data_IF_449799470561
#
_entry.id   IF_449799470561
#
_cell.length_a   1.000
_cell.length_b   1.000
_cell.length_c   1.000
_cell.angle_alpha   90.00
_cell.angle_beta   90.00
_cell.angle_gamma   90.00
#
_symmetry.space_group_name_H-M   'P 1'
#
loop_
_entity.id
_entity.type
_entity.pdbx_description
1 polymer ?
#
# COMPACT_ATOMS: atom_id res chain seq x y z
N UNK A 1 -34.70 13.80 3.97
CA UNK A 1 -33.87 13.86 4.82
C UNK A 1 -32.60 14.25 4.54
N UNK A 2 -31.91 15.32 4.74
CA UNK A 2 -30.37 15.78 3.93
C UNK A 2 -29.72 14.96 5.08
N UNK A 3 -28.69 14.46 4.21
CA UNK A 3 -27.51 13.06 4.57
C UNK A 3 -26.69 14.70 5.45
N UNK A 4 -27.04 14.56 6.65
CA UNK A 4 -25.50 15.43 7.80
C UNK A 4 -24.53 14.51 7.03
N UNK A 5 -23.81 15.65 6.38
CA UNK A 5 -22.46 15.25 5.42
C UNK A 5 -21.71 15.58 7.31
N UNK A 6 -21.07 14.32 7.69
CA UNK A 6 -20.32 14.15 9.02
C UNK A 6 -18.97 15.14 8.63
N UNK A 7 -18.84 15.48 9.29
CA UNK A 7 -17.65 16.75 8.82
C UNK A 7 -16.17 15.59 8.88
N UNK A 8 -14.92 15.62 8.04
CA UNK A 8 -14.19 15.13 7.45
C UNK A 8 -13.09 15.66 9.06
N UNK A 9 -12.54 14.28 9.50
CA UNK A 9 -11.50 14.35 10.89
C UNK A 9 -10.16 14.84 10.33
N UNK A 10 -10.38 16.48 10.00
CA UNK A 10 -8.88 17.08 9.58
C UNK A 10 -8.18 17.18 10.68
N UNK A 11 -8.04 16.68 12.14
CA UNK A 11 -7.38 17.25 13.11
C UNK A 11 -6.83 15.48 13.20
N UNK A 12 -7.02 14.50 12.69
CA UNK A 12 -6.47 13.34 12.61
C UNK A 12 -5.44 13.30 11.46
N UNK A 13 -6.67 14.03 10.27
CA UNK A 13 -5.57 14.05 8.90
C UNK A 13 -4.21 14.88 9.33
N UNK A 14 -4.06 15.50 10.26
CA UNK A 14 -3.49 16.61 10.08
C UNK A 14 -2.11 15.81 11.07
N UNK A 15 -2.40 15.20 11.82
CA UNK A 15 -1.91 14.35 12.29
C UNK A 15 -1.07 13.23 12.26
N UNK A 16 -1.43 12.62 11.11
CA UNK A 16 -1.34 11.67 10.40
C UNK A 16 -0.14 12.13 9.72
N UNK A 17 0.06 13.61 8.54
CA UNK A 17 1.25 14.08 8.01
C UNK A 17 2.17 14.74 8.52
N UNK A 18 2.05 15.26 10.26
CA UNK A 18 2.57 15.03 11.15
C UNK A 18 3.04 13.63 11.46
N UNK A 19 3.00 12.52 11.85
CA UNK A 19 3.78 11.17 12.15
C UNK A 19 4.30 10.75 10.76
N UNK A 20 4.25 10.68 9.71
CA UNK A 20 4.39 10.63 8.62
C UNK A 20 5.79 11.37 8.37
N UNK A 21 5.63 12.99 8.57
CA UNK A 21 7.16 13.68 8.65
C UNK A 21 8.14 13.86 9.58
N UNK A 22 7.52 12.95 10.54
CA UNK A 22 8.20 13.13 12.07
C UNK A 22 9.10 11.91 11.60
N UNK A 23 8.51 10.75 11.28
CA UNK A 23 8.67 9.50 10.62
C UNK A 23 10.02 9.41 9.78
N UNK A 24 10.09 9.87 8.45
CA UNK A 24 10.63 10.37 7.67
C UNK A 24 11.83 11.39 8.20
N UNK A 25 11.73 12.41 8.77
CA UNK A 25 12.78 12.55 9.65
C UNK A 25 13.30 12.11 10.66
N UNK A 26 12.98 11.32 11.26
CA UNK A 26 13.33 10.29 12.42
C UNK A 26 14.32 9.21 11.81
N UNK A 27 14.29 8.91 10.26
CA UNK A 27 14.84 8.03 9.48
C UNK A 27 15.94 8.45 9.25
N UNK A 28 15.92 9.72 8.34
CA UNK A 28 16.77 11.01 7.80
C UNK A 28 17.83 11.20 9.27
N UNK A 29 17.61 11.42 10.32
CA UNK A 29 18.06 11.58 11.61
C UNK A 29 18.97 10.18 11.88
N UNK A 30 18.75 9.27 11.87
CA UNK A 30 19.21 7.58 12.29
C UNK A 30 20.53 7.37 10.96
N UNK A 31 19.98 7.62 9.94
CA UNK A 31 20.61 7.23 8.73
C UNK A 31 22.04 8.25 8.68
N UNK A 32 21.62 9.44 9.13
CA UNK A 32 22.73 10.34 9.25
C UNK A 32 24.32 10.35 10.45
N UNK A 33 23.30 9.85 11.91
CA UNK A 33 24.07 9.59 12.86
C UNK A 33 24.74 8.14 12.47
N UNK A 34 23.88 7.18 11.47
CA UNK A 34 24.67 5.85 11.52
C UNK A 34 26.07 6.05 10.19
N UNK A 35 25.86 7.48 9.59
CA UNK A 35 27.33 7.21 8.52
C UNK A 35 26.50 6.85 7.36
N UNK A 36 25.84 6.34 7.34
CA UNK A 36 24.61 6.14 6.14
C UNK A 36 24.93 7.26 5.22
N UNK A 37 25.96 6.31 3.60
CA UNK A 37 25.60 7.15 2.85
C UNK A 37 24.67 7.00 1.74
N UNK A 38 23.84 8.08 1.01
CA UNK A 38 22.58 7.84 0.22
C UNK A 38 23.08 6.93 -0.96
N UNK A 39 22.13 6.26 -0.89
CA UNK A 39 22.40 4.94 -2.42
C UNK A 39 22.57 5.20 -3.49
N UNK A 40 23.13 4.93 -4.00
CA UNK A 40 22.66 5.79 -6.07
C UNK A 40 21.57 5.05 -6.48
N UNK A 41 20.30 5.17 -6.52
CA UNK A 41 19.00 4.21 -7.47
C UNK A 41 19.54 4.15 -8.77
N UNK A 42 19.31 3.11 -9.16
CA UNK A 42 19.28 2.83 -10.47
C UNK A 42 18.00 2.99 -11.31
N UNK A 43 17.95 2.91 -12.54
CA UNK A 43 16.23 2.81 -12.86
C UNK A 43 16.03 0.87 -12.92
N UNK A 44 16.36 0.28 -11.90
CA UNK A 44 16.26 -1.28 -11.72
C UNK A 44 14.99 -0.93 -10.51
N UNK A 45 16.46 -0.68 -9.02
CA UNK A 45 15.90 -0.07 -8.34
C UNK A 45 14.70 0.61 -8.07
N UNK A 46 14.34 1.43 -8.61
CA UNK A 46 12.65 2.38 -8.95
C UNK A 46 12.02 1.23 -9.38
N UNK A 47 12.24 0.92 -10.31
CA UNK A 47 11.24 -0.33 -11.21
C UNK A 47 10.78 -1.16 -9.79
N UNK A 48 11.68 -1.94 -9.29
CA UNK A 48 11.39 -2.95 -8.28
C UNK A 48 11.20 -2.28 -6.42
N UNK A 49 11.25 -0.89 -6.48
CA UNK A 49 10.64 -0.20 -5.43
C UNK A 49 9.31 -0.65 -5.87
N UNK A 50 8.63 0.46 -6.75
CA UNK A 50 7.14 0.49 -7.98
C UNK A 50 6.64 -0.78 -7.30
N UNK A 51 7.20 -1.91 -7.85
CA UNK A 51 6.51 -3.38 -8.12
C UNK A 51 5.97 -3.78 -6.41
N UNK A 52 7.66 -3.43 -5.60
CA UNK A 52 7.27 -3.52 -3.76
C UNK A 52 6.11 -2.99 -3.38
N UNK A 53 6.05 -1.43 -3.50
CA UNK A 53 5.10 -0.62 -2.93
C UNK A 53 3.83 -0.93 -3.94
N UNK A 54 3.78 -1.24 -4.67
CA UNK A 54 2.02 -2.05 -5.36
C UNK A 54 1.85 -2.99 -4.35
N UNK A 55 2.53 -4.27 -4.45
CA UNK A 55 2.37 -4.75 -3.96
C UNK A 55 1.90 -5.08 -2.21
N UNK A 56 2.74 -4.38 -1.91
CA UNK A 56 2.66 -3.87 -0.20
C UNK A 56 1.11 -3.45 -0.10
N UNK A 57 1.08 -1.84 -0.78
CA UNK A 57 -0.37 -0.82 -0.71
C UNK A 57 -1.33 -2.13 -0.88
N UNK A 58 -1.69 -2.82 -2.52
CA UNK A 58 -2.22 -3.65 -2.77
C UNK A 58 -2.80 -4.48 -1.34
N UNK A 59 -1.91 -5.31 -0.80
CA UNK A 59 -2.01 -6.47 -0.13
C UNK A 59 -2.53 -5.71 1.48
N UNK A 60 -1.94 -4.22 1.90
CA UNK A 60 -2.50 -4.03 3.23
C UNK A 60 -4.47 -3.38 2.75
N UNK A 61 -4.37 -2.81 1.59
CA UNK A 61 -5.89 -2.36 1.39
C UNK A 61 -7.14 -3.07 1.06
N UNK A 62 -6.62 -4.56 0.20
CA UNK A 62 -7.51 -5.07 -0.15
C UNK A 62 -7.42 -6.93 0.19
N UNK A 63 -6.10 -6.74 0.13
CA UNK A 63 -5.92 -8.84 0.59
C UNK A 63 -6.46 -9.02 2.00
N UNK A 64 -7.13 -10.26 1.77
CA UNK A 64 -7.96 -10.57 3.02
C UNK A 64 -7.31 -11.63 4.15
N UNK A 65 -6.30 -11.71 3.72
CA UNK A 65 -5.04 -11.83 4.90
C UNK A 65 -4.51 -10.72 5.93
N UNK A 66 -4.90 -9.65 5.42
CA UNK A 66 -4.69 -8.62 6.70
C UNK A 66 -6.13 -7.61 6.54
N UNK A 67 -7.26 -8.96 6.64
CA UNK A 67 -8.89 -7.46 7.11
C UNK A 67 -8.52 -7.50 8.19
N UNK A 68 -8.16 -8.25 8.96
CA UNK A 68 -7.99 -8.11 10.60
C UNK A 68 -7.47 -6.81 11.03
N UNK A 69 -6.37 -6.41 10.19
CA UNK A 69 -6.14 -4.69 10.58
C UNK A 69 -7.14 -4.01 10.07
N UNK A 70 -8.24 -4.01 9.18
CA UNK A 70 -9.03 -3.45 8.40
C UNK A 70 -10.33 -3.33 9.34
N UNK A 71 -10.77 -4.81 9.64
CA UNK A 71 -11.67 -4.87 10.63
C UNK A 71 -12.45 -4.25 11.62
N UNK A 72 -11.51 -3.39 12.58
CA UNK A 72 -11.77 -2.47 13.22
C UNK A 72 -11.82 -0.53 12.90
N UNK A 73 -11.78 -0.61 11.98
CA UNK A 73 -11.99 0.97 10.91
C UNK A 73 -12.74 0.93 9.89
N UNK A 74 -13.27 -0.17 9.29
CA UNK A 74 -14.19 -0.41 7.94
C UNK A 74 -15.36 -1.28 8.57
N UNK A 75 -16.71 -1.03 7.62
CA UNK A 75 -17.91 -1.65 7.53
C UNK A 75 -17.84 -2.29 6.39
N UNK A 76 -18.79 -3.36 6.76
CA UNK A 76 -18.32 -4.72 5.32
C UNK A 76 -17.86 -5.29 5.49
N UNK A 77 -17.96 -6.49 3.99
CA UNK A 77 -17.73 -7.84 3.98
C UNK A 77 -16.03 -7.64 3.28
N UNK A 78 -15.22 -7.99 4.20
CA UNK A 78 -13.71 -8.15 3.58
C UNK A 78 -13.71 -8.80 2.32
N UNK A 79 -14.66 -10.01 1.80
CA UNK A 79 -14.62 -10.65 0.94
C UNK A 79 -14.97 -10.35 -0.25
N UNK A 80 -15.93 -9.55 -0.48
CA UNK A 80 -16.26 -8.77 -1.58
C UNK A 80 -15.73 -7.58 -2.10
N UNK A 81 -14.84 -7.14 -1.04
CA UNK A 81 -14.44 -5.92 -1.26
C UNK A 81 -15.10 -4.53 -2.02
N UNK A 82 -16.45 -4.36 -0.86
CA UNK A 82 -17.22 -3.04 -0.32
C UNK A 82 -16.99 -2.83 0.95
N UNK A 83 -15.79 -2.99 1.24
CA UNK A 83 -15.51 -2.10 2.72
C UNK A 83 -15.05 -1.19 2.48
N UNK A 84 -16.01 -0.26 3.56
CA UNK A 84 -16.38 1.12 3.80
C UNK A 84 -15.95 1.82 4.94
N UNK A 85 -14.72 2.69 5.53
CA UNK A 85 -14.38 3.14 6.22
C UNK A 85 -15.31 3.60 7.10
N UNK A 86 -15.29 3.58 8.53
CA UNK A 86 -16.36 3.92 9.42
C UNK A 86 -16.99 5.27 9.56
N UNK A 87 -17.75 5.59 9.24
CA UNK A 87 -17.77 7.35 9.44
C UNK A 87 -18.69 8.06 11.07
N UNK A 88 -17.45 7.50 11.88
CA UNK A 88 -17.18 8.35 13.05
C UNK A 88 -16.77 9.69 13.67
N UNK A 89 -16.31 10.63 12.51
CA UNK A 89 -15.47 11.89 12.79
C UNK A 89 -14.52 11.90 13.53
N UNK A 90 -14.02 10.53 14.01
CA UNK A 90 -12.91 10.50 14.58
C UNK A 90 -11.50 9.65 13.82
N UNK A 91 -10.62 9.83 14.84
CA UNK A 91 -9.59 8.87 14.32
C UNK A 91 -9.71 7.72 13.55
N UNK A 92 -11.09 7.04 14.21
CA UNK A 92 -11.24 5.16 13.56
C UNK A 92 -11.52 5.88 12.24
N UNK A 93 -11.76 6.61 11.59
CA UNK A 93 -12.50 6.95 10.48
C UNK A 93 -11.25 7.83 9.24
N UNK A 94 -10.21 8.78 9.64
CA UNK A 94 -8.89 8.47 9.08
C UNK A 94 -8.20 7.11 8.69
N UNK A 95 -7.87 6.65 9.80
CA UNK A 95 -7.00 5.30 9.77
C UNK A 95 -8.17 4.34 8.39
N UNK A 96 -9.14 4.16 8.80
CA UNK A 96 -9.86 3.21 8.00
C UNK A 96 -9.65 3.70 6.69
N UNK A 97 -10.00 5.38 6.18
CA UNK A 97 -9.97 5.69 5.03
C UNK A 97 -8.07 5.39 4.39
N UNK A 98 -7.50 6.01 5.28
CA UNK A 98 -6.22 5.47 4.50
C UNK A 98 -5.47 4.00 4.68
N UNK A 99 -6.45 3.27 5.14
CA UNK A 99 -5.87 1.68 5.51
C UNK A 99 -6.68 1.34 3.52
N UNK A 100 -8.39 1.80 3.23
CA UNK A 100 -8.98 1.38 2.28
C UNK A 100 -7.82 2.18 1.10
N UNK A 101 -7.56 3.29 1.17
CA UNK A 101 -7.01 4.43 -0.03
C UNK A 101 -5.52 3.68 -0.19
N UNK A 102 -5.40 2.63 -1.49
CA UNK A 102 -4.13 2.20 -1.83
C UNK A 102 -3.33 3.00 -2.28
N UNK A 103 -3.63 3.91 -2.85
CA UNK A 103 -2.45 5.53 -2.67
C UNK A 103 -2.03 5.88 -1.93
N UNK A 104 -2.32 6.25 -0.58
CA UNK A 104 -2.35 6.81 0.87
C UNK A 104 -1.70 5.88 1.08
N UNK A 105 -1.95 4.11 1.58
CA UNK A 105 -1.57 3.80 2.31
C UNK A 105 -0.18 3.41 0.99
N UNK A 106 -0.14 3.15 -0.25
CA UNK A 106 1.22 3.20 -1.11
C UNK A 106 2.12 4.06 -0.56
N UNK A 107 1.68 5.62 -0.55
CA UNK A 107 3.05 6.44 -0.16
C UNK A 107 3.27 5.45 1.33
N UNK A 108 2.53 5.37 2.46
CA UNK A 108 2.95 5.34 3.85
C UNK A 108 3.75 3.57 3.62
N UNK A 109 3.90 2.92 2.77
CA UNK A 109 4.23 1.54 2.35
C UNK A 109 5.73 1.62 1.54
N UNK A 110 5.96 2.72 0.43
CA UNK A 110 6.99 2.99 -0.09
C UNK A 110 8.19 3.70 0.74
N UNK A 111 7.66 4.79 1.50
CA UNK A 111 8.24 5.64 3.26
C UNK A 111 9.04 4.50 4.20
N UNK A 112 7.82 3.43 4.65
CA UNK A 112 8.76 2.16 5.43
C UNK A 112 9.53 1.10 4.47
N UNK A 113 9.02 1.19 3.51
CA UNK A 113 10.32 0.01 2.76
C UNK A 113 11.67 0.67 2.14
N UNK A 114 11.69 2.13 1.74
CA UNK A 114 12.93 2.87 1.98
C UNK A 114 13.52 2.83 3.38
N UNK A 115 12.18 3.32 4.43
CA UNK A 115 13.04 3.32 5.62
C UNK A 115 13.53 2.38 6.18
N UNK A 116 12.93 1.23 6.10
CA UNK A 116 13.88 0.16 6.25
C UNK A 116 15.14 -0.53 5.81
N UNK A 117 14.79 -0.24 4.06
CA UNK A 117 16.29 -0.09 3.26
C UNK A 117 17.36 0.69 3.76
N UNK A 118 17.02 2.10 4.41
CA UNK A 118 18.09 2.60 4.79
C UNK A 118 18.45 1.99 5.86
N UNK A 119 18.05 1.95 7.32
CA UNK A 119 18.36 1.31 8.41
C UNK A 119 18.79 0.10 8.33
N UNK A 120 18.11 -0.45 7.79
CA UNK A 120 18.93 -2.42 7.77
C UNK A 120 19.15 -2.17 6.33
N UNK A 121 19.63 -2.43 5.82
CA UNK A 121 19.97 -2.74 4.01
C UNK A 121 19.89 -4.04 3.58
N UNK A 122 20.26 -4.82 4.56
CA UNK A 122 19.95 -6.45 4.18
C UNK A 122 18.85 -6.42 3.99
N UNK A 123 17.86 -6.38 5.08
CA UNK A 123 16.42 -6.80 5.42
C UNK A 123 15.73 -5.91 4.78
N UNK A 124 15.98 -4.92 4.20
CA UNK A 124 15.04 -4.08 3.43
C UNK A 124 15.31 -3.93 1.98
N UNK A 125 16.62 -4.62 1.53
CA UNK A 125 16.65 -5.58 0.44
C UNK A 125 15.68 -6.85 0.30
N UNK A 126 16.01 -7.49 1.28
CA UNK A 126 15.19 -8.72 1.09
C UNK A 126 13.59 -8.29 1.42
N UNK A 127 13.03 -7.68 1.45
CA UNK A 127 11.77 -7.46 1.76
C UNK A 127 11.22 -6.58 0.54
N UNK A 128 11.87 -5.73 0.00
CA UNK A 128 11.52 -4.63 -1.43
C UNK A 128 11.51 -6.42 -2.77
N UNK A 129 12.62 -6.79 -2.85
CA UNK A 129 12.85 -7.85 -3.38
C UNK A 129 11.18 -9.13 -3.37
N UNK A 130 11.07 -9.17 -2.31
CA UNK A 130 9.67 -10.52 -1.95
C UNK A 130 8.99 -9.53 -2.30
N UNK A 131 8.47 -8.63 -2.45
CA UNK A 131 7.21 -7.96 -2.53
C UNK A 131 7.27 -7.65 -3.83
N UNK A 132 8.57 -7.18 -4.56
CA UNK A 132 8.83 -6.99 -5.79
C UNK A 132 8.22 -8.44 -7.03
N UNK A 133 8.70 -9.53 -6.19
CA UNK A 133 8.46 -10.88 -6.71
C UNK A 133 7.06 -11.16 -6.65
N UNK A 134 6.48 -10.96 -5.74
CA UNK A 134 5.14 -11.21 -5.07
C UNK A 134 4.17 -10.83 -6.45
N UNK A 135 4.75 -8.75 -6.31
CA UNK A 135 3.35 -8.02 -7.02
C UNK A 135 4.08 -8.42 -8.52
N UNK A 136 4.86 -8.79 -9.20
CA UNK A 136 5.33 -9.64 -10.16
C UNK A 136 4.46 -10.95 -10.78
N UNK A 137 4.12 -11.78 -9.18
CA UNK A 137 3.47 -13.24 -10.00
C UNK A 137 2.27 -12.86 -9.93
N UNK A 138 1.60 -11.63 -9.16
CA UNK A 138 -0.12 -11.16 -8.92
C UNK A 138 0.04 -10.63 -10.45
N UNK A 139 0.95 -10.06 -11.15
CA UNK A 139 0.79 -9.60 -12.66
C UNK A 139 0.68 -10.70 -13.71
N UNK A 140 1.64 -11.24 -13.31
CA UNK A 140 1.36 -13.20 -14.35
C UNK A 140 -0.05 -13.64 -14.41
N UNK A 141 -0.41 -13.61 -13.22
CA UNK A 141 -1.40 -14.57 -12.93
C UNK A 141 -2.22 -13.75 -13.67
N UNK A 142 -2.50 -12.29 -13.51
CA UNK A 142 -3.97 -11.79 -14.35
C UNK A 142 -3.56 -11.23 -15.64
N UNK A 143 -2.46 -11.43 -15.91
CA UNK A 143 -2.38 -11.66 -17.59
C UNK A 143 -2.84 -12.71 -18.06
N UNK A 144 -2.49 -14.09 -17.61
CA UNK A 144 -2.58 -15.34 -17.92
C UNK A 144 -3.73 -15.81 -17.94
N UNK A 145 -4.84 -14.99 -16.88
CA UNK A 145 -6.07 -15.33 -16.72
C UNK A 145 -6.61 -14.47 -18.24
N UNK A 146 -6.27 -12.66 -18.29
CA UNK A 146 -6.57 -12.36 -19.18
C UNK A 146 -6.24 -12.97 -21.12
N UNK A 147 -5.36 -13.36 -21.01
CA UNK A 147 -4.05 -13.97 -22.39
C UNK A 147 -5.48 -15.39 -22.56
N UNK A 148 -5.99 -16.22 -21.66
CA UNK A 148 -6.93 -17.06 -22.13
C UNK A 148 -8.11 -16.78 -22.30
N UNK A 149 -8.50 -15.90 -21.83
CA UNK A 149 -10.05 -15.47 -21.56
C UNK A 149 -10.34 -14.70 -22.80
N UNK A 150 -8.87 -14.34 -23.60
CA UNK A 150 -8.93 -13.66 -24.98
C UNK A 150 -8.94 -14.70 -26.35
N UNK A 151 -8.26 -15.67 -26.02
CA UNK A 151 -8.08 -16.83 -26.80
C UNK A 151 -9.42 -17.55 -26.82
N UNK A 152 -10.14 -17.89 -26.07
CA UNK A 152 -11.21 -18.53 -25.57
C UNK A 152 -12.16 -17.81 -26.55
N UNK A 153 -12.07 -16.48 -26.74
CA UNK A 153 -12.90 -15.58 -27.35
C UNK A 153 -12.91 -16.01 -28.69
N UNK A 154 -11.91 -15.55 -29.32
CA UNK A 154 -11.41 -15.97 -30.44
C UNK A 154 -11.68 -17.38 -31.40
N UNK A 155 -11.56 -18.11 -30.58
CA UNK A 155 -11.96 -20.09 -30.71
C UNK A 155 -13.31 -19.97 -30.91
N UNK A 156 -14.38 -19.19 -30.21
CA UNK A 156 -15.49 -19.43 -30.77
C UNK A 156 -16.30 -18.64 -31.60
N UNK A 157 -15.45 -17.59 -32.16
CA UNK A 157 -15.49 -16.60 -33.24
C UNK A 157 -15.12 -16.99 -34.53
N UNK A 158 -14.14 -18.44 -34.56
CA UNK A 158 -13.25 -18.87 -35.49
C UNK A 158 -14.10 -20.64 -35.53
N UNK A 159 -15.03 -21.14 -34.85
CA UNK A 159 -15.43 -22.28 -35.06
C UNK A 159 -16.82 -22.23 -35.25
#
# INVERSE_FOLDING_TARGET
MASERQQPPYSTYAALVGVFAAGMAGVGALATAGGRRPEQLTALDLAVLSAATFKAARTVAHDEVLSFLREPFVQGEAHEGDEKPVETGDARQAIGELLTCSRCIGMWAAAGVIGLHTIAPRSGRLLTWSLAAAGANDFLQAAFSALTAKANEVEERTG
#
